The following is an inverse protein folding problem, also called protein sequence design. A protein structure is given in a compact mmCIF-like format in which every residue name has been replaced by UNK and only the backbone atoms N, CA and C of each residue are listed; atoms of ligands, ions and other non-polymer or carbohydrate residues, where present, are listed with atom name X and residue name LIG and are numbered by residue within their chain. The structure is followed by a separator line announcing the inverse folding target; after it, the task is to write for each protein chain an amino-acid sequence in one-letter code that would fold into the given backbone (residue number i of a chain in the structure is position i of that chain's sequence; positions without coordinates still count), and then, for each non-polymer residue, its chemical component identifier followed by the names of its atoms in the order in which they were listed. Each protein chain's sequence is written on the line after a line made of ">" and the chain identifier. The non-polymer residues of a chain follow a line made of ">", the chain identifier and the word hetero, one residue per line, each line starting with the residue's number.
data_IF_431790900861
#
_entry.id   IF_431790900861
#
_cell.length_a   1.000
_cell.length_b   1.000
_cell.length_c   1.000
_cell.angle_alpha   90.00
_cell.angle_beta   90.00
_cell.angle_gamma   90.00
#
_symmetry.space_group_name_H-M   'P 1'
#
loop_
_entity.id
_entity.type
_entity.pdbx_description
1 polymer ?
#
# COMPACT_ATOMS: atom_id res chain seq x y z
N UNK A 1 5.78 2.26 19.02
CA UNK A 1 4.27 2.22 18.80
C UNK A 1 3.59 1.71 19.95
N UNK A 2 2.23 2.05 20.56
CA UNK A 2 1.15 1.37 21.21
C UNK A 2 0.63 0.13 20.60
N UNK A 3 0.98 -0.82 21.76
CA UNK A 3 0.32 -2.33 21.38
C UNK A 3 -1.01 -2.39 20.74
N UNK A 4 -1.16 -2.56 19.52
CA UNK A 4 -2.65 -2.38 18.60
C UNK A 4 -2.94 -3.31 19.31
N UNK A 5 -2.55 -4.42 19.09
CA UNK A 5 -2.44 -6.00 19.49
C UNK A 5 -3.51 -5.95 21.13
N UNK A 6 -2.67 -5.38 21.89
CA UNK A 6 -3.45 -5.56 23.18
C UNK A 6 -4.06 -4.00 23.43
N UNK A 7 -4.47 -3.74 22.02
CA UNK A 7 -5.98 -2.59 22.65
C UNK A 7 -6.75 -2.98 21.40
N UNK A 8 -6.86 -4.72 20.81
CA UNK A 8 -8.06 -5.45 20.44
C UNK A 8 -7.86 -5.61 19.12
N UNK A 9 -6.56 -4.94 18.41
CA UNK A 9 -6.53 -5.40 17.03
C UNK A 9 -6.40 -7.03 17.00
N UNK A 10 -6.66 -7.81 15.94
CA UNK A 10 -6.55 -9.28 16.07
C UNK A 10 -5.13 -9.21 15.13
N UNK A 11 -4.96 -8.34 14.23
CA UNK A 11 -3.65 -8.22 13.71
C UNK A 11 -3.01 -6.98 13.14
N UNK A 12 -1.80 -6.54 13.21
CA UNK A 12 -1.23 -5.60 12.73
C UNK A 12 0.18 -5.85 11.81
N UNK A 13 -0.18 -5.05 10.61
CA UNK A 13 1.04 -4.97 9.58
C UNK A 13 1.66 -3.91 10.22
N UNK A 14 2.81 -3.78 9.91
CA UNK A 14 4.02 -2.34 10.11
C UNK A 14 5.24 -2.50 9.79
N UNK A 15 5.72 -1.28 10.27
CA UNK A 15 7.48 -1.32 10.65
C UNK A 15 7.74 -0.99 11.85
N UNK A 16 8.82 -1.81 12.22
CA UNK A 16 9.70 -0.91 13.47
C UNK A 16 10.03 -0.21 13.75
N UNK A 17 10.98 0.62 12.29
CA UNK A 17 11.46 1.65 12.21
C UNK A 17 10.43 2.91 11.57
N UNK A 18 10.66 3.91 11.03
CA UNK A 18 10.47 4.99 10.48
C UNK A 18 10.21 4.00 8.47
N UNK A 19 8.88 4.16 7.88
CA UNK A 19 8.38 3.85 6.48
C UNK A 19 9.51 4.66 5.85
N UNK A 20 10.57 4.42 4.93
CA UNK A 20 11.33 5.60 4.20
C UNK A 20 10.73 5.18 2.64
N UNK A 21 11.15 6.92 1.85
CA UNK A 21 10.86 6.12 0.49
C UNK A 21 11.25 7.54 -0.79
N UNK A 22 11.85 7.35 -1.41
CA UNK A 22 12.34 8.98 -2.09
C UNK A 22 10.93 8.88 -3.33
N UNK A 23 11.16 10.81 -3.28
CA UNK A 23 10.00 10.86 -4.12
C UNK A 23 10.85 12.29 -4.55
N UNK A 24 10.07 12.34 -6.02
CA UNK A 24 9.98 14.03 -6.52
C UNK A 24 9.64 14.78 -5.41
N UNK A 25 9.96 15.95 -4.90
CA UNK A 25 9.37 16.70 -4.28
C UNK A 25 8.33 17.51 -4.88
N UNK A 26 8.38 18.06 -6.20
CA UNK A 26 6.93 18.60 -6.80
C UNK A 26 5.83 17.81 -6.42
N UNK A 27 6.13 15.85 -6.42
CA UNK A 27 4.62 15.53 -6.49
C UNK A 27 4.63 14.67 -5.01
N UNK A 28 5.61 16.00 -3.74
CA UNK A 28 4.72 15.80 -2.25
C UNK A 28 3.54 15.64 -1.49
N UNK A 29 2.81 16.33 -2.16
CA UNK A 29 1.41 16.19 -2.25
C UNK A 29 0.34 15.42 -2.80
N UNK A 30 1.22 14.79 -3.92
CA UNK A 30 0.43 13.57 -4.71
C UNK A 30 1.42 12.23 -4.92
N UNK A 31 1.66 11.35 -4.11
CA UNK A 31 2.95 10.72 -4.09
C UNK A 31 3.01 9.59 -4.85
N UNK A 32 1.86 8.96 -5.20
CA UNK A 32 0.85 8.16 -5.77
C UNK A 32 1.04 8.45 -7.06
N UNK A 33 1.18 10.08 -7.70
CA UNK A 33 1.42 10.46 -9.14
C UNK A 33 3.00 9.94 -9.71
N UNK A 34 3.81 9.91 -8.56
CA UNK A 34 5.31 9.91 -8.91
C UNK A 34 5.52 8.41 -9.16
N UNK A 35 5.44 7.45 -10.46
CA UNK A 35 5.44 6.80 -11.15
C UNK A 35 6.77 5.96 -10.88
N UNK A 36 8.28 7.32 -10.73
CA UNK A 36 9.62 6.70 -11.09
C UNK A 36 10.06 6.34 -9.80
N UNK A 37 10.30 7.17 -8.39
CA UNK A 37 10.44 6.60 -7.11
C UNK A 37 9.36 6.24 -6.07
N UNK A 38 8.50 6.82 -5.65
CA UNK A 38 7.36 6.72 -4.38
C UNK A 38 7.16 5.55 -4.87
N UNK A 39 6.34 5.30 -5.91
CA UNK A 39 5.29 4.07 -6.87
C UNK A 39 6.32 2.71 -6.39
N UNK A 40 7.81 2.57 -6.05
CA UNK A 40 8.51 1.14 -6.10
C UNK A 40 8.37 1.44 -4.59
N UNK A 41 8.46 2.03 -3.61
CA UNK A 41 7.69 1.95 -2.38
C UNK A 41 6.88 1.29 -2.27
N UNK A 42 5.52 2.48 -2.57
CA UNK A 42 4.38 2.24 -1.93
C UNK A 42 3.51 1.13 -2.84
N UNK A 43 3.58 0.48 -3.58
CA UNK A 43 3.04 -0.47 -4.86
C UNK A 43 2.66 -1.78 -3.99
N UNK A 44 4.07 -2.28 -3.07
CA UNK A 44 4.20 -3.55 -2.38
C UNK A 44 2.85 -3.51 -1.38
N UNK A 45 2.79 -2.30 -0.60
CA UNK A 45 1.96 -1.91 0.53
C UNK A 45 0.77 -2.19 -0.11
N UNK A 46 0.50 -1.03 -0.82
CA UNK A 46 -0.73 -1.10 -1.85
C UNK A 46 -1.49 -2.68 -2.12
N UNK A 47 -0.76 -3.29 -3.32
CA UNK A 47 -0.75 -4.66 -3.18
C UNK A 47 -1.51 -5.90 -1.88
N UNK A 48 -0.25 -5.59 -0.85
CA UNK A 48 -0.83 -6.22 0.25
C UNK A 48 -2.05 -5.77 0.97
N UNK A 49 -2.87 -4.75 0.93
CA UNK A 49 -3.46 -3.64 1.29
C UNK A 49 -5.02 -4.61 0.38
N UNK A 50 -4.99 -4.36 -0.88
CA UNK A 50 -5.70 -5.17 -2.12
C UNK A 50 -5.91 -6.24 -1.88
N UNK A 51 -4.80 -7.36 -1.66
CA UNK A 51 -5.00 -9.17 -1.29
C UNK A 51 -5.37 -8.86 -0.21
N UNK A 52 -5.62 -8.34 1.20
CA UNK A 52 -6.58 -7.76 2.28
C UNK A 52 -7.86 -7.75 2.08
N UNK A 53 -7.84 -7.14 1.36
CA UNK A 53 -9.54 -6.18 0.24
C UNK A 53 -9.78 -7.62 -0.20
N UNK A 54 -9.27 -8.17 -0.70
CA UNK A 54 -9.89 -9.25 -1.68
C UNK A 54 -10.31 -10.60 -0.79
N UNK A 55 -9.67 -10.43 0.50
CA UNK A 55 -9.88 -11.90 1.05
C UNK A 55 -8.75 -12.72 1.68
N UNK A 56 -7.76 -12.32 1.39
CA UNK A 56 -7.06 -13.17 1.79
C UNK A 56 -6.31 -12.91 3.40
N UNK A 57 -5.66 -13.84 3.96
CA UNK A 57 -5.70 -13.55 5.28
C UNK A 57 -4.27 -12.78 5.58
N UNK A 58 -4.09 -12.04 6.93
CA UNK A 58 -3.38 -11.09 6.96
C UNK A 58 -1.83 -11.24 6.70
N UNK A 59 -1.63 -12.70 7.01
CA UNK A 59 -0.54 -13.29 6.55
C UNK A 59 -0.16 -13.36 4.81
N UNK A 60 -0.88 -13.80 4.26
CA UNK A 60 -0.85 -13.80 2.91
C UNK A 60 -0.56 -12.31 1.85
N UNK A 61 -1.40 -11.42 2.68
CA UNK A 61 -1.44 -9.63 2.28
C UNK A 61 0.24 -9.29 2.54
N UNK A 62 0.76 -9.16 3.87
CA UNK A 62 1.65 -9.21 4.32
C UNK A 62 2.99 -9.74 3.34
N UNK A 63 2.52 -11.58 3.08
CA UNK A 63 4.12 -11.58 2.20
C UNK A 63 3.80 -10.95 0.55
N UNK A 64 2.82 -10.63 0.29
CA UNK A 64 2.51 -10.21 -0.59
C UNK A 64 3.12 -8.54 -0.80
N UNK A 65 3.37 -8.05 0.42
CA UNK A 65 4.06 -6.67 -0.11
C UNK A 65 5.66 -6.93 0.16
N UNK A 66 6.01 -7.94 1.17
CA UNK A 66 7.51 -8.36 1.21
C UNK A 66 8.00 -8.76 0.08
N UNK A 67 7.42 -9.54 -1.12
CA UNK A 67 7.56 -9.89 -2.02
C UNK A 67 7.91 -8.78 -3.30
N UNK A 68 6.94 -8.24 -2.93
CA UNK A 68 6.71 -6.65 -3.67
C UNK A 68 7.98 -6.01 -3.22
N UNK A 69 8.52 -5.55 -2.35
CA UNK A 69 9.97 -4.69 -2.15
C UNK A 69 10.86 -5.96 -2.18
N UNK A 70 10.72 -6.61 -2.48
CA UNK A 70 12.17 -7.52 -2.59
C UNK A 70 12.25 -7.82 -4.28
N UNK A 71 11.32 -7.78 -5.03
CA UNK A 71 11.34 -8.14 -6.75
C UNK A 71 11.37 -6.63 -6.94
N UNK A 72 10.69 -5.59 -6.59
CA UNK A 72 11.13 -4.27 -6.62
C UNK A 72 13.08 -3.86 -6.32
N UNK A 73 13.58 -4.21 -5.43
CA UNK A 73 14.79 -4.22 -4.94
C UNK A 73 15.94 -5.00 -5.74
N UNK A 74 15.25 -5.90 -6.20
CA UNK A 74 16.30 -6.70 -6.95
C UNK A 74 16.47 -6.65 -8.62
N UNK A 75 15.37 -5.30 -9.41
CA UNK A 75 15.52 -4.60 -10.67
C UNK A 75 16.09 -3.51 -10.41
N UNK A 76 16.06 -2.84 -9.16
CA UNK A 76 16.66 -1.25 -9.34
C UNK A 76 18.08 -1.09 -9.14
N UNK A 77 18.38 -0.06 -9.97
CA UNK A 77 19.75 0.34 -10.63
C UNK A 77 20.12 1.38 -9.31
N UNK A 78 19.48 2.29 -9.03
CA UNK A 78 19.51 3.11 -7.92
C UNK A 78 19.88 2.93 -6.49
N UNK A 79 21.51 2.56 -6.14
CA UNK A 79 21.42 2.24 -4.98
C UNK A 79 20.73 2.82 -3.45
N UNK A 80 20.09 3.84 -4.05
CA UNK A 80 19.77 4.62 -2.35
C UNK A 80 18.42 4.04 -2.56
N UNK A 81 17.76 4.19 -3.86
CA UNK A 81 16.33 3.82 -3.78
C UNK A 81 15.79 2.00 -3.05
N UNK A 82 17.14 1.15 -3.86
CA UNK A 82 17.14 0.27 -3.50
C UNK A 82 17.49 0.17 -1.86
N UNK A 83 18.00 0.58 -1.22
CA UNK A 83 18.71 0.61 -0.05
C UNK A 83 17.30 0.79 0.86
N UNK A 84 16.37 1.79 0.04
CA UNK A 84 15.46 1.90 1.01
C UNK A 84 14.05 1.38 1.12
N UNK A 85 14.21 0.32 -0.22
CA UNK A 85 13.54 -0.79 0.02
C UNK A 85 13.95 -2.48 0.53
N UNK A 86 15.00 -2.49 0.63
CA UNK A 86 15.30 -3.37 1.47
C UNK A 86 15.65 -2.98 2.98
N UNK A 87 15.40 -1.47 3.27
CA UNK A 87 15.00 -0.93 4.55
C UNK A 87 13.41 -1.42 5.29
N UNK A 88 12.94 -1.10 4.46
CA UNK A 88 11.22 -1.17 4.72
C UNK A 88 11.34 -2.80 5.01
N UNK A 89 11.36 -3.13 3.58
CA UNK A 89 11.46 -4.99 3.96
C UNK A 89 12.02 -5.69 5.14
N UNK A 90 12.86 -4.80 5.77
CA UNK A 90 13.83 -5.64 6.55
C UNK A 90 12.91 -5.46 8.17
N UNK A 91 12.46 -3.80 8.36
CA UNK A 91 11.50 -3.54 8.97
C UNK A 91 10.19 -3.88 9.39
N UNK A 92 9.75 -4.23 8.24
CA UNK A 92 8.57 -4.89 8.03
C UNK A 92 8.17 -6.21 9.05
N UNK A 93 7.01 -5.64 9.79
CA UNK A 93 6.40 -6.72 10.94
C UNK A 93 5.17 -7.16 11.02
N UNK A 94 4.75 -8.41 11.38
CA UNK A 94 3.30 -8.80 11.80
C UNK A 94 2.91 -9.09 13.23
N UNK A 95 2.17 -8.66 13.86
CA UNK A 95 1.98 -8.99 14.78
C UNK A 95 0.81 -9.50 14.55
N UNK A 96 0.41 -10.15 15.95
CA UNK A 96 -1.23 -10.87 16.45
C UNK A 96 -1.60 -12.05 15.63
N UNK A 97 -2.53 -12.22 14.79
CA UNK A 97 -3.16 -13.84 14.68
C UNK A 97 -2.98 -13.81 12.67
N UNK A 98 -1.98 -14.49 12.13
CA UNK A 98 -1.53 -14.16 10.83
C UNK A 98 -2.69 -14.81 9.55
N UNK A 99 -3.22 -15.55 10.43
CA UNK A 99 -5.09 -16.18 9.79
C UNK A 99 -6.55 -15.11 9.76
N UNK A 100 -6.35 -13.75 10.66
CA UNK A 100 -6.82 -12.73 10.84
C UNK A 100 -7.44 -12.33 9.30
N UNK A 101 -8.55 -11.94 8.66
CA UNK A 101 -9.66 -11.39 7.59
C UNK A 101 -10.16 -10.32 7.77
N UNK A 102 -10.46 -9.79 6.75
CA UNK A 102 -11.15 -8.38 6.75
C UNK A 102 -12.26 -9.37 6.01
N UNK A 103 -13.47 -8.61 6.12
CA UNK A 103 -14.77 -8.83 4.71
C UNK A 103 -14.27 -8.46 3.64
N UNK A 104 -14.12 -9.14 2.42
CA UNK A 104 -13.86 -8.99 1.40
C UNK A 104 -14.54 -7.89 0.30
N UNK A 105 -14.33 -7.39 -0.02
CA UNK A 105 -14.85 -6.67 -0.91
C UNK A 105 -16.03 -6.90 -1.95
N UNK A 106 -17.25 -6.36 -2.65
CA UNK A 106 -17.72 -6.84 -3.10
C UNK A 106 -17.67 -6.95 -4.38
N UNK A 107 -17.71 -8.44 -5.15
CA UNK A 107 -17.36 -8.39 -6.64
C UNK A 107 -17.87 -7.15 -7.35
N UNK A 108 -16.88 -6.48 -7.98
CA UNK A 108 -17.74 -5.41 -9.38
C UNK A 108 -18.33 -6.52 -10.18
N UNK A 109 -19.54 -6.24 -9.92
CA UNK A 109 -21.24 -7.00 -10.96
C UNK A 109 -20.00 -6.55 -12.70
N UNK A 110 -19.77 -7.62 -13.25
CA UNK A 110 -20.06 -7.30 -15.00
C UNK A 110 -20.74 -6.99 -15.46
N UNK A 111 -21.39 -6.13 -16.42
CA UNK A 111 -20.42 -5.13 -17.06
C UNK A 111 -20.80 -4.42 -16.23
N UNK A 112 -19.83 -3.73 -15.32
CA UNK A 112 -19.59 -2.32 -14.77
C UNK A 112 -19.97 -1.14 -15.27
N UNK A 113 -20.55 -0.50 -15.09
CA UNK A 113 -21.32 1.15 -15.82
C UNK A 113 -20.73 2.19 -15.21
N UNK A 114 -19.45 2.60 -15.52
CA UNK A 114 -18.94 3.80 -15.38
C UNK A 114 -19.70 4.85 -15.36
N UNK A 115 -20.69 5.42 -14.64
CA UNK A 115 -21.09 6.29 -14.55
C UNK A 115 -20.37 7.40 -14.44
N UNK A 116 -20.13 8.48 -15.32
CA UNK A 116 -19.88 9.62 -15.61
C UNK A 116 -20.19 10.39 -14.38
N UNK A 117 -19.33 11.14 -13.71
CA UNK A 117 -19.67 12.42 -12.77
C UNK A 117 -20.91 13.40 -13.75
N UNK A 118 -21.84 13.81 -12.78
CA UNK A 118 -22.59 15.01 -13.13
C UNK A 118 -21.97 16.02 -13.80
N UNK A 119 -22.47 16.70 -14.50
CA UNK A 119 -21.86 17.79 -15.07
C UNK A 119 -22.06 18.81 -14.17
N UNK A 120 -20.63 19.42 -13.88
CA UNK A 120 -20.57 20.80 -13.34
C UNK A 120 -21.36 21.68 -13.84
N UNK A 121 -22.35 22.15 -13.09
CA UNK A 121 -22.84 23.40 -13.76
C UNK A 121 -22.32 24.71 -12.99
N UNK A 122 -21.47 25.39 -13.43
CA UNK A 122 -20.52 26.64 -13.13
C UNK A 122 -21.67 27.21 -13.38
N UNK A 123 -22.01 28.16 -12.08
CA UNK A 123 -22.81 29.44 -12.36
C UNK A 123 -22.30 30.57 -13.35
N UNK A 124 -23.09 30.92 -14.60
CA UNK A 124 -22.90 31.72 -14.84
C UNK A 124 -22.47 32.91 -14.70
N UNK A 125 -20.95 33.67 -14.37
CA UNK A 125 -20.79 35.11 -13.42
C UNK A 125 -21.36 36.13 -15.19
N UNK A 126 -22.27 36.21 -14.99
CA UNK A 126 -23.01 37.69 -15.60
C UNK A 126 -22.01 38.53 -15.32
#
# INVERSE_FOLDING_TARGET
>A
APDMVSNGALAVAGYRDDFIWVMDSELASTPWADKEYASKALMPVIDGLNALLDGKTAGEAFQIELDGFTRNAEVEEDELIKACLEFNRANAVLLGEPGARVRARPPLLLPFKLIPPPPIFLPWTS
#
